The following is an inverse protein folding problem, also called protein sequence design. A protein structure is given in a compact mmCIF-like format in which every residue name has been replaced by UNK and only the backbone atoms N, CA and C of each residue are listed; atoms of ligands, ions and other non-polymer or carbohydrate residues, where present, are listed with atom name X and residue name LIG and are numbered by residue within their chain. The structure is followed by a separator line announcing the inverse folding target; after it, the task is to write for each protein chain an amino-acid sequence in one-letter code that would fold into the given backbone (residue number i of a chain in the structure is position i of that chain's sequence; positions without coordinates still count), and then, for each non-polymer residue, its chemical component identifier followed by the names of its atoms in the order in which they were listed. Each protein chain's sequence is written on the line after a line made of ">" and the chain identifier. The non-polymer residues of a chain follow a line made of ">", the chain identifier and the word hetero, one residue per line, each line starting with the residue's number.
data_IF_656973471917
#
_entry.id   IF_656973471917
#
_cell.length_a   1.000
_cell.length_b   1.000
_cell.length_c   1.000
_cell.angle_alpha   90.00
_cell.angle_beta   90.00
_cell.angle_gamma   90.00
#
_symmetry.space_group_name_H-M   'P 1'
#
loop_
_entity.id
_entity.type
_entity.pdbx_description
1 polymer ?
#
# COMPACT_ATOMS: atom_id res chain seq x y z
N UNK A 1 12.91 9.77 -4.77
CA UNK A 1 12.58 8.17 -4.22
C UNK A 1 12.90 7.66 -3.10
N UNK A 2 12.01 7.96 -1.86
CA UNK A 2 12.33 7.17 -0.84
C UNK A 2 12.51 5.83 -0.05
N UNK A 3 12.02 5.40 -0.93
CA UNK A 3 11.63 3.72 -0.99
C UNK A 3 12.84 2.81 -1.79
N UNK A 4 14.12 3.69 -2.07
CA UNK A 4 14.99 3.38 -2.86
C UNK A 4 15.11 1.70 -2.51
N UNK A 5 15.37 0.51 -3.70
CA UNK A 5 15.46 -0.70 -2.85
C UNK A 5 16.92 -0.75 -3.11
N UNK A 6 16.97 -1.72 -1.68
CA UNK A 6 18.13 -2.36 -0.89
C UNK A 6 17.81 -3.50 -0.21
N UNK A 7 18.60 -4.33 0.41
CA UNK A 7 18.08 -5.37 1.00
C UNK A 7 17.80 -5.02 2.63
N UNK A 8 18.40 -4.01 3.02
CA UNK A 8 17.69 -3.53 4.31
C UNK A 8 16.24 -3.06 4.44
N UNK A 9 16.34 -1.93 2.86
CA UNK A 9 14.95 -1.53 2.59
C UNK A 9 13.67 -2.32 2.03
N UNK A 10 14.03 -3.28 1.65
CA UNK A 10 13.65 -4.51 1.31
C UNK A 10 12.77 -5.12 2.85
N UNK A 11 13.49 -5.61 3.70
CA UNK A 11 13.43 -6.49 4.79
C UNK A 11 12.67 -5.60 6.02
N UNK A 12 13.24 -4.14 6.14
CA UNK A 12 12.05 -3.06 6.78
C UNK A 12 10.83 -3.34 6.28
N UNK A 13 10.89 -3.15 5.07
CA UNK A 13 8.99 -2.76 4.05
C UNK A 13 8.11 -3.69 4.30
N UNK A 14 8.98 -5.48 4.17
CA UNK A 14 8.58 -6.58 4.19
C UNK A 14 7.75 -6.82 5.59
N UNK A 15 8.89 -6.76 6.56
CA UNK A 15 8.45 -6.40 7.80
C UNK A 15 6.96 -6.08 8.38
N UNK A 16 7.51 -4.25 8.51
CA UNK A 16 6.60 -3.47 8.28
C UNK A 16 4.90 -3.68 7.90
N UNK A 17 4.81 -4.64 6.63
CA UNK A 17 4.04 -4.96 5.95
C UNK A 17 3.24 -6.53 6.70
N UNK A 18 4.08 -7.18 6.54
CA UNK A 18 3.78 -8.68 7.51
C UNK A 18 3.20 -8.17 9.15
N UNK A 19 3.45 -7.74 9.77
CA UNK A 19 3.20 -7.23 11.04
C UNK A 19 2.22 -6.44 10.79
N UNK A 20 1.76 -5.55 9.87
CA UNK A 20 0.61 -4.73 10.00
C UNK A 20 -0.65 -5.76 9.69
N UNK A 21 -0.05 -6.52 8.67
CA UNK A 21 -1.63 -7.35 7.86
C UNK A 21 -1.17 -8.45 9.75
N UNK A 22 -0.61 -8.84 9.92
CA UNK A 22 -0.84 -9.98 10.81
C UNK A 22 -1.69 -9.23 12.31
N UNK A 23 -1.41 -7.88 12.23
CA UNK A 23 -2.18 -7.11 13.97
C UNK A 23 -3.04 -6.72 13.86
N UNK A 24 -3.55 -6.70 12.04
CA UNK A 24 -4.91 -6.15 11.79
C UNK A 24 -5.67 -6.89 11.23
N UNK A 25 -5.33 -7.83 11.03
CA UNK A 25 -6.27 -9.28 9.83
C UNK A 25 -6.67 -8.75 8.67
N UNK A 26 -5.76 -7.79 8.05
CA UNK A 26 -5.70 -7.97 6.83
C UNK A 26 -5.19 -8.40 5.56
N UNK A 27 -5.84 -9.13 4.81
CA UNK A 27 -5.58 -10.19 3.96
C UNK A 27 -5.11 -8.97 2.97
N UNK A 28 -3.38 -10.14 2.64
CA UNK A 28 -2.59 -9.71 1.72
C UNK A 28 -2.41 -10.31 0.49
N UNK A 29 -3.09 -9.94 -1.13
CA UNK A 29 -3.00 -10.84 -2.20
C UNK A 29 -2.08 -10.33 -2.99
N UNK A 30 -1.48 -9.20 -2.87
CA UNK A 30 -0.70 -8.71 -4.23
C UNK A 30 -0.02 -7.54 -3.19
N UNK A 31 1.85 -7.28 -3.35
CA UNK A 31 1.96 -5.99 -3.25
C UNK A 31 3.19 -5.48 -4.18
N UNK A 32 3.34 -4.24 -4.29
CA UNK A 32 4.50 -3.88 -5.13
C UNK A 32 5.29 -2.62 -4.61
N UNK A 33 6.17 -2.31 -3.53
CA UNK A 33 6.99 -1.44 -3.14
C UNK A 33 7.92 -0.72 -4.45
N UNK A 34 7.31 0.50 -4.80
CA UNK A 34 8.05 0.77 -5.92
C UNK A 34 9.09 2.32 -5.28
N UNK A 35 9.67 2.77 -5.63
CA UNK A 35 10.85 3.64 -5.30
C UNK A 35 10.38 4.96 -4.52
N UNK A 36 8.78 5.48 -5.39
CA UNK A 36 8.68 6.56 -4.67
C UNK A 36 6.86 6.47 -4.11
N UNK A 37 6.33 4.72 -4.41
CA UNK A 37 5.04 5.13 -4.23
C UNK A 37 4.94 3.16 -3.52
N UNK A 38 3.63 2.81 -3.72
CA UNK A 38 3.26 1.06 -3.35
C UNK A 38 2.31 1.24 -3.90
N UNK A 39 2.13 -0.31 -3.83
CA UNK A 39 0.33 -0.64 -4.48
C UNK A 39 0.27 -2.12 -3.73
N UNK A 40 -1.07 -1.84 -2.97
CA UNK A 40 -1.79 -3.16 -2.46
C UNK A 40 -2.27 -3.99 -3.22
N UNK A 41 -2.68 -4.82 -2.93
CA UNK A 41 -4.20 -5.67 -2.87
C UNK A 41 -4.37 -6.76 -1.97
N UNK A 42 -5.65 -5.98 -1.56
CA UNK A 42 -5.63 -6.32 0.34
C UNK A 42 -7.20 -6.40 0.26
N UNK A 43 -7.60 -7.37 1.39
CA UNK A 43 -9.14 -7.53 1.69
C UNK A 43 -9.01 -6.82 3.47
N UNK A 44 -10.08 -6.08 3.63
CA UNK A 44 -10.01 -5.64 5.26
C UNK A 44 -11.58 -6.06 6.03
N UNK A 45 -11.75 -7.15 6.52
CA UNK A 45 -12.54 -7.91 6.52
C UNK A 45 -13.32 -7.01 7.83
N UNK A 46 -12.76 -6.34 8.46
CA UNK A 46 -13.36 -5.93 9.94
C UNK A 46 -13.40 -4.29 9.50
N UNK A 47 -13.45 -3.94 8.06
CA UNK A 47 -13.48 -2.32 7.91
C UNK A 47 -12.31 -1.98 8.24
N UNK A 48 -11.58 -2.39 8.69
CA UNK A 48 -10.19 -1.83 8.98
C UNK A 48 -8.68 -1.06 8.28
N UNK A 49 -9.15 -1.10 7.27
CA UNK A 49 -8.16 -0.74 6.07
C UNK A 49 -7.49 0.58 6.49
N UNK A 50 -8.37 1.37 7.10
CA UNK A 50 -7.61 2.95 7.51
C UNK A 50 -6.64 2.63 8.79
N UNK A 51 -6.83 1.54 9.58
CA UNK A 51 -5.65 1.66 10.72
C UNK A 51 -4.38 0.86 10.06
N UNK A 52 -4.73 -0.22 9.57
CA UNK A 52 -4.11 -1.04 8.70
C UNK A 52 -3.05 0.06 7.37
N UNK A 53 -3.53 1.16 7.11
CA UNK A 53 -2.68 1.92 5.97
C UNK A 53 -1.86 2.84 7.23
N UNK A 54 -2.99 3.17 8.00
CA UNK A 54 -2.42 4.17 9.41
C UNK A 54 -0.69 3.58 9.66
N UNK A 55 -0.75 2.27 9.87
CA UNK A 55 0.24 1.83 10.54
C UNK A 55 1.20 1.06 9.51
N UNK A 56 1.27 1.05 8.49
CA UNK A 56 1.69 0.17 7.01
C UNK A 56 2.74 1.49 6.70
N UNK A 57 1.81 2.92 6.21
CA UNK A 57 2.27 3.93 6.05
C UNK A 57 3.19 5.05 6.98
N UNK A 58 2.87 4.74 8.11
CA UNK A 58 3.63 5.61 9.64
C UNK A 58 4.84 4.85 9.60
N UNK A 59 5.14 3.54 9.98
CA UNK A 59 6.06 2.75 10.46
C UNK A 59 7.13 2.52 9.01
N UNK A 60 7.01 2.90 7.43
CA UNK A 60 7.45 2.90 6.53
C UNK A 60 8.10 4.58 6.53
N UNK A 61 7.58 5.27 6.41
CA UNK A 61 8.05 6.70 6.62
C UNK A 61 9.01 7.25 7.64
N UNK A 62 8.72 6.58 8.92
CA UNK A 62 9.40 6.69 9.50
C UNK A 62 10.57 5.70 10.03
N UNK A 63 10.80 4.37 9.16
CA UNK A 63 11.80 3.24 9.48
C UNK A 63 12.78 3.28 7.94
N UNK A 64 11.84 3.58 7.34
CA UNK A 64 12.75 4.14 5.58
C UNK A 64 13.46 5.07 5.71
N UNK A 65 12.33 6.38 6.18
CA UNK A 65 13.30 8.18 6.48
C UNK A 65 14.69 7.59 7.03
N UNK A 66 14.51 7.09 8.14
CA UNK A 66 15.77 6.83 9.18
C UNK A 66 16.75 6.10 7.92
N UNK A 67 16.63 5.21 7.13
CA UNK A 67 17.59 4.09 6.22
C UNK A 67 18.02 5.09 5.55
N UNK A 68 17.36 6.57 4.67
CA UNK A 68 17.35 7.22 3.62
C UNK A 68 18.20 8.87 4.21
N UNK A 69 17.89 8.65 5.42
CA UNK A 69 18.27 10.30 6.32
C UNK A 69 17.48 10.92 5.71
N UNK A 70 16.53 11.06 5.50
CA UNK A 70 15.19 11.98 5.37
C UNK A 70 14.63 13.02 6.37
N UNK A 71 14.86 14.49 6.39
CA UNK A 71 14.12 15.24 7.10
C UNK A 71 12.76 15.44 6.06
N UNK A 72 11.74 15.61 7.08
CA UNK A 72 10.54 16.43 6.34
C UNK A 72 9.15 15.39 6.39
N UNK A 73 8.34 15.88 5.54
CA UNK A 73 7.36 14.74 5.13
C UNK A 73 7.74 13.56 4.23
N UNK A 74 7.08 12.51 4.32
CA UNK A 74 7.56 11.58 3.71
C UNK A 74 6.46 11.08 2.75
N UNK A 75 5.37 11.05 3.07
CA UNK A 75 4.34 10.57 1.98
C UNK A 75 3.68 12.27 1.88
N UNK A 76 3.37 12.73 0.05
CA UNK A 76 2.73 13.90 0.35
C UNK A 76 0.80 13.66 0.01
N UNK A 77 0.41 12.79 0.10
CA UNK A 77 -0.60 12.77 -0.13
C UNK A 77 -1.18 11.60 1.04
N UNK A 78 -2.67 11.20 1.48
CA UNK A 78 -3.30 10.13 2.12
C UNK A 78 -2.80 9.28 0.93
N UNK A 79 -3.08 8.08 1.65
CA UNK A 79 -3.28 6.75 0.31
C UNK A 79 -5.03 6.74 -0.07
N UNK A 80 -5.16 6.13 -1.42
CA UNK A 80 -6.15 6.21 -2.13
C UNK A 80 -6.49 4.39 -2.03
N UNK A 81 -7.90 4.08 -1.75
CA UNK A 81 -8.30 2.79 -1.90
C UNK A 81 -9.49 3.31 -2.78
N UNK A 82 -9.49 2.21 -4.26
CA UNK A 82 -10.18 2.09 -5.04
C UNK A 82 -10.61 0.32 -4.88
N UNK A 83 -12.06 0.66 -4.78
CA UNK A 83 -12.48 -1.04 -4.64
C UNK A 83 -12.95 -2.03 -5.88
N UNK A 84 -12.65 -3.25 -5.58
CA UNK A 84 -12.42 -3.86 -7.06
C UNK A 84 -13.82 -4.79 -6.46
N UNK A 85 -15.02 -4.97 -7.48
CA UNK A 85 -16.03 -4.84 -7.51
C UNK A 85 -16.24 -6.25 -8.58
N UNK A 86 -15.66 -7.09 -9.14
CA UNK A 86 -15.46 -8.42 -10.17
C UNK A 86 -14.21 -9.45 -10.25
N UNK A 87 -14.06 -10.57 -10.20
CA UNK A 87 -12.69 -11.21 -10.43
C UNK A 87 -11.84 -10.83 -11.23
N UNK A 88 -12.52 -10.40 -12.58
CA UNK A 88 -12.06 -10.06 -13.95
C UNK A 88 -11.02 -9.14 -13.66
N UNK A 89 -12.04 -7.80 -12.87
CA UNK A 89 -10.99 -6.55 -12.24
C UNK A 89 -9.96 -7.13 -11.45
N UNK A 90 -9.91 -7.89 -10.44
CA UNK A 90 -9.12 -8.50 -9.29
C UNK A 90 -7.99 -9.07 -10.05
N UNK A 91 -8.12 -9.85 -11.01
CA UNK A 91 -6.87 -10.48 -12.12
C UNK A 91 -6.48 -9.41 -12.46
N UNK A 92 -6.92 -8.29 -13.35
CA UNK A 92 -6.44 -7.34 -13.90
C UNK A 92 -5.62 -5.97 -13.10
N UNK A 93 -5.99 -6.21 -11.28
CA UNK A 93 -5.14 -5.81 -10.58
C UNK A 93 -3.91 -6.25 -9.82
N UNK A 94 -4.21 -7.58 -10.03
CA UNK A 94 -2.86 -8.40 -9.85
C UNK A 94 -1.73 -8.28 -10.97
N UNK A 95 -2.18 -8.72 -12.32
CA UNK A 95 -1.25 -8.16 -13.03
C UNK A 95 -0.57 -6.45 -13.01
N UNK A 96 -1.51 -5.75 -12.73
CA UNK A 96 -0.98 -4.05 -12.61
C UNK A 96 0.01 -3.94 -11.45
N UNK A 97 -0.10 -4.36 -10.15
CA UNK A 97 0.59 -4.25 -9.54
C UNK A 97 2.35 -5.24 -9.39
N UNK A 98 1.51 -6.13 -10.61
CA UNK A 98 2.77 -6.91 -10.87
C UNK A 98 3.91 -6.39 -12.32
N UNK A 99 3.29 -5.37 -12.74
CA UNK A 99 3.51 -4.65 -13.93
C UNK A 99 4.81 -3.65 -14.05
N UNK A 100 4.61 -3.07 -12.54
CA UNK A 100 5.11 -1.47 -12.69
C UNK A 100 6.09 -1.25 -12.90
N UNK A 101 7.12 -1.83 -12.42
CA UNK A 101 8.60 -1.73 -12.63
C UNK A 101 8.77 -2.09 -14.38
N UNK A 102 8.03 -3.04 -15.21
CA UNK A 102 8.32 -2.70 -16.43
C UNK A 102 7.32 -1.59 -17.26
N UNK A 103 6.00 -1.72 -16.92
CA UNK A 103 5.21 -0.26 -17.60
C UNK A 103 6.02 1.02 -17.42
N UNK A 104 6.71 1.47 -16.32
CA UNK A 104 7.22 2.34 -15.95
C UNK A 104 8.80 2.35 -16.70
N UNK A 105 9.28 1.70 -17.63
CA UNK A 105 10.23 1.57 -18.09
C UNK A 105 11.49 1.49 -17.47
N UNK A 106 11.54 0.86 -16.35
CA UNK A 106 12.46 0.66 -15.25
C UNK A 106 13.27 -0.71 -15.64
N UNK A 107 12.83 -1.57 -15.43
CA UNK A 107 13.44 -3.11 -16.13
C UNK A 107 12.77 -3.82 -17.16
N UNK A 108 12.92 -4.50 -17.71
CA UNK A 108 12.96 -5.11 -19.03
C UNK A 108 11.78 -6.29 -18.81
N UNK A 109 11.88 -6.96 -17.53
CA UNK A 109 11.09 -8.07 -16.86
C UNK A 109 10.82 -7.57 -15.48
N UNK A 110 9.61 -8.14 -15.43
CA UNK A 110 8.84 -7.91 -13.82
C UNK A 110 9.61 -8.58 -12.82
N UNK A 111 10.24 -9.62 -13.02
CA UNK A 111 11.38 -9.99 -11.95
C UNK A 111 12.94 -9.22 -12.29
N UNK A 112 13.28 -8.20 -12.77
CA UNK A 112 14.47 -8.09 -12.47
C UNK A 112 14.20 -6.37 -11.85
N UNK A 113 12.94 -6.45 -11.42
CA UNK A 113 12.60 -4.76 -9.95
C UNK A 113 13.38 -5.36 -9.09
N UNK A 114 14.15 -4.39 -8.77
CA UNK A 114 14.88 -4.74 -7.34
C UNK A 114 14.49 -4.51 -5.63
N UNK A 115 13.12 -3.78 -5.90
CA UNK A 115 12.35 -3.41 -4.88
C UNK A 115 11.45 -4.71 -4.17
N UNK A 116 10.99 -4.54 -2.93
CA UNK A 116 10.22 -5.32 -2.46
C UNK A 116 8.57 -5.33 -3.51
N UNK A 117 9.11 -6.44 -4.24
CA UNK A 117 7.49 -7.40 -4.68
C UNK A 117 7.00 -9.15 -4.64
N UNK A 118 5.62 -9.14 -4.73
CA UNK A 118 5.71 -10.33 -4.15
C UNK A 118 5.35 -11.25 -5.39
N UNK A 119 6.25 -11.08 -6.75
CA UNK A 119 6.01 -11.86 -8.09
C UNK A 119 6.56 -13.21 -7.68
N UNK A 120 7.80 -13.32 -6.51
CA UNK A 120 8.73 -14.29 -5.92
C UNK A 120 7.38 -15.27 -5.28
N UNK A 121 7.09 -14.66 -4.60
CA UNK A 121 6.15 -15.19 -3.71
C UNK A 121 4.89 -15.91 -4.09
N UNK A 122 4.18 -15.38 -5.30
CA UNK A 122 3.20 -15.71 -5.84
C UNK A 122 3.50 -17.11 -7.04
N UNK A 123 5.23 -17.46 -7.12
CA UNK A 123 5.31 -18.27 -8.02
C UNK A 123 5.69 -19.64 -7.61
N UNK A 124 6.83 -18.82 -6.23
CA UNK A 124 7.46 -20.36 -5.45
C UNK A 124 6.71 -20.68 -4.17
N UNK A 125 6.45 -19.55 -3.43
CA UNK A 125 5.32 -20.32 -2.36
C UNK A 125 5.20 -18.50 -1.28
N UNK A 126 3.80 -18.87 -1.22
CA UNK A 126 2.79 -17.56 -1.01
C UNK A 126 3.34 -17.09 0.56
N UNK A 127 4.89 -17.46 1.62
CA UNK A 127 5.08 -17.28 2.32
C UNK A 127 6.22 -16.54 2.53
N UNK A 128 7.11 -15.84 3.53
CA UNK A 128 8.07 -15.03 3.05
C UNK A 128 8.77 -14.51 4.73
N UNK A 129 9.52 -14.43 5.42
CA UNK A 129 10.02 -13.72 6.32
C UNK A 129 10.74 -12.71 6.42
N UNK A 130 10.44 -12.08 6.63
CA UNK A 130 11.08 -10.25 7.53
C UNK A 130 11.65 -9.82 8.52
N UNK A 131 12.42 -9.15 8.56
CA UNK A 131 13.14 -8.41 9.82
C UNK A 131 12.28 -6.90 10.11
N UNK A 132 10.91 -7.13 11.82
CA UNK A 132 10.70 -6.26 12.09
C UNK A 132 11.52 -5.48 13.02
N UNK A 133 11.88 -4.34 13.52
CA UNK A 133 12.90 -3.93 14.23
C UNK A 133 11.96 -3.15 15.22
N UNK A 134 11.83 -3.79 16.28
CA UNK A 134 11.00 -3.17 17.14
C UNK A 134 12.30 -1.85 18.48
N UNK A 135 11.78 -0.69 17.31
CA UNK A 135 12.48 0.61 18.42
C UNK A 135 11.73 1.29 19.32
N UNK A 136 10.92 0.74 20.21
CA UNK A 136 10.62 0.59 21.13
C UNK A 136 11.21 -0.08 22.30
N UNK A 137 11.91 -1.35 21.80
CA UNK A 137 12.06 -2.41 22.55
C UNK A 137 13.95 -1.72 23.17
N UNK A 138 14.05 -0.94 22.21
CA UNK A 138 15.91 0.18 21.87
C UNK A 138 15.58 1.26 23.06
N UNK A 139 14.46 1.90 23.33
CA UNK A 139 14.46 3.22 23.99
C UNK A 139 14.29 2.66 25.16
N UNK A 140 13.56 1.22 26.07
CA UNK A 140 13.69 0.75 27.03
C UNK A 140 14.82 0.30 27.22
N UNK A 141 15.66 -0.25 26.51
CA UNK A 141 17.13 -0.61 26.45
C UNK A 141 18.43 0.84 26.58
N UNK A 142 17.72 1.73 26.59
CA UNK A 142 18.89 3.03 26.44
C UNK A 142 19.90 3.23 27.23
N UNK A 143 20.03 2.34 28.47
CA UNK A 143 21.38 2.35 29.39
C UNK A 143 22.27 1.63 28.74
N UNK A 144 21.60 0.49 27.97
CA UNK A 144 22.70 -0.41 26.83
C UNK A 144 23.71 0.07 26.07
N UNK A 145 25.27 0.01 25.80
CA UNK A 145 25.71 0.28 25.53
C UNK A 145 26.13 -0.16 23.92
N UNK A 146 25.66 -1.54 23.87
CA UNK A 146 26.25 -2.60 23.23
C UNK A 146 25.70 -2.19 21.56
N UNK A 147 25.40 -0.98 21.08
CA UNK A 147 25.07 -1.03 19.83
C UNK A 147 23.80 0.32 19.88
N UNK A 148 24.36 1.38 19.35
CA UNK A 148 23.54 2.85 18.52
C UNK A 148 23.06 2.16 17.51
N UNK A 149 22.86 1.03 16.42
CA UNK A 149 22.13 1.41 15.26
C UNK A 149 21.03 0.80 16.10
N UNK A 150 19.93 1.30 14.92
CA UNK A 150 18.57 1.22 15.21
C UNK A 150 17.91 -0.03 14.28
N UNK A 151 18.75 -0.59 13.73
CA UNK A 151 18.74 -1.61 12.55
C UNK A 151 19.70 -2.57 13.12
N UNK A 152 19.97 -3.26 13.70
CA UNK A 152 20.97 -3.59 14.86
C UNK A 152 19.60 -5.22 14.73
N UNK A 153 20.73 -6.53 14.28
CA UNK A 153 19.79 -7.91 14.37
C UNK A 153 19.17 -8.03 16.47
N UNK A 154 19.92 -7.34 17.01
CA UNK A 154 19.36 -7.98 18.56
C UNK A 154 17.93 -7.22 18.37
N UNK A 155 17.40 -6.22 17.82
CA UNK A 155 16.06 -5.49 17.99
C UNK A 155 15.50 -6.38 17.42
N UNK A 156 15.92 -7.11 16.00
CA UNK A 156 14.70 -7.47 15.14
C UNK A 156 14.21 -8.58 15.26
N UNK A 157 12.94 -8.57 15.40
CA UNK A 157 12.27 -10.09 15.48
C UNK A 157 11.73 -10.38 13.77
N UNK A 158 11.59 -11.27 13.62
CA UNK A 158 11.14 -12.02 12.95
C UNK A 158 9.80 -12.28 12.43
N UNK A 159 9.05 -11.60 10.59
CA UNK A 159 7.52 -11.42 10.83
C UNK A 159 7.17 -12.24 9.74
N UNK A 160 6.61 -13.45 9.66
CA UNK A 160 6.50 -14.05 8.18
C UNK A 160 4.79 -13.34 7.88
N UNK A 161 4.91 -12.49 6.14
CA UNK A 161 3.78 -12.69 5.49
C UNK A 161 3.28 -13.65 5.01
N UNK A 162 2.19 -14.28 5.05
CA UNK A 162 1.67 -15.07 4.00
C UNK A 162 0.89 -14.21 3.10
N UNK A 163 0.75 -14.57 1.64
CA UNK A 163 -0.33 -14.05 0.92
C UNK A 163 -1.56 -15.08 0.76
N UNK A 164 -2.60 -14.18 0.99
CA UNK A 164 -3.61 -14.63 0.53
C UNK A 164 -4.10 -15.06 -1.15
N UNK A 165 -5.02 -16.04 -1.11
CA UNK A 165 -5.49 -16.33 -2.37
C UNK A 165 -6.92 -15.84 -3.22
N UNK A 166 -6.59 -15.17 -4.21
CA UNK A 166 -7.77 -14.72 -4.70
C UNK A 166 -9.03 -15.53 -4.30
N UNK A 167 -10.22 -15.19 -4.19
CA UNK A 167 -11.63 -15.77 -3.76
C UNK A 167 -11.68 -16.96 -4.82
N UNK A 168 -11.71 -16.11 -6.43
CA UNK A 168 -11.95 -17.37 -7.12
C UNK A 168 -10.76 -17.99 -7.96
N UNK A 169 -9.91 -18.16 -6.87
CA UNK A 169 -8.86 -18.98 -7.26
C UNK A 169 -8.58 -19.85 -6.19
N UNK A 170 -9.44 -19.97 -5.20
CA UNK A 170 -9.40 -20.61 -4.11
C UNK A 170 -9.15 -22.62 -4.18
N UNK A 171 -10.52 -22.87 -5.18
CA UNK A 171 -9.78 -24.17 -5.60
C UNK A 171 -8.99 -24.37 -6.52
N UNK A 172 -7.89 -23.93 -6.80
CA UNK A 172 -6.76 -23.48 -7.67
C UNK A 172 -5.53 -24.46 -7.25
N UNK A 173 -4.65 -25.52 -7.37
CA UNK A 173 -3.84 -25.52 -7.25
C UNK A 173 -2.44 -24.73 -7.10
N UNK A 174 -1.96 -24.94 -6.09
CA UNK A 174 -0.36 -24.08 -6.03
C UNK A 174 0.14 -23.82 -7.63
N UNK A 175 0.81 -24.76 -8.31
CA UNK A 175 1.14 -24.74 -9.47
C UNK A 175 0.29 -24.20 -10.37
N UNK A 176 -0.97 -24.29 -10.47
CA UNK A 176 -2.11 -24.12 -11.87
C UNK A 176 -1.92 -22.29 -11.02
N UNK A 177 -2.03 -21.81 -9.81
CA UNK A 177 -2.42 -20.37 -9.35
C UNK A 177 -0.42 -19.91 -10.48
N UNK A 178 0.39 -20.16 -10.25
CA UNK A 178 1.78 -20.44 -10.26
C UNK A 178 1.72 -19.58 -12.37
N UNK A 179 1.14 -20.78 -12.78
CA UNK A 179 0.85 -20.85 -13.74
C UNK A 179 -0.08 -19.43 -14.80
N UNK A 180 -1.33 -19.22 -13.93
CA UNK A 180 -1.91 -17.73 -14.25
C UNK A 180 -0.87 -16.91 -14.12
N UNK A 181 -0.20 -16.19 -12.83
CA UNK A 181 0.48 -15.26 -13.09
C UNK A 181 1.76 -15.33 -13.63
N UNK A 182 1.97 -16.31 -13.74
CA UNK A 182 3.69 -16.18 -15.18
C UNK A 182 2.88 -15.86 -16.42
N UNK A 183 1.80 -16.16 -17.27
CA UNK A 183 0.82 -15.94 -18.00
C UNK A 183 0.76 -14.59 -18.03
N UNK A 184 0.01 -13.99 -16.81
CA UNK A 184 -0.43 -12.26 -16.71
C UNK A 184 1.46 -11.63 -17.20
N UNK A 185 2.03 -11.99 -16.22
CA UNK A 185 3.65 -11.39 -16.37
C UNK A 185 4.08 -11.26 -17.66
N UNK A 186 4.19 -12.44 -18.34
CA UNK A 186 4.54 -12.90 -19.98
C UNK A 186 4.06 -12.30 -20.94
N UNK A 187 2.42 -11.57 -20.46
CA UNK A 187 1.32 -10.97 -21.38
C UNK A 187 2.25 -9.12 -21.03
N UNK A 188 2.30 -8.84 -19.79
CA UNK A 188 3.21 -7.78 -19.53
C UNK A 188 3.77 -7.37 -20.49
N UNK A 189 4.80 -8.30 -20.17
CA UNK A 189 6.16 -8.44 -20.67
C UNK A 189 6.21 -8.09 -22.09
N UNK A 190 5.94 -8.43 -22.77
CA UNK A 190 5.30 -8.46 -24.71
C UNK A 190 4.49 -7.29 -24.84
N UNK A 191 3.46 -6.64 -23.85
CA UNK A 191 3.44 -5.76 -24.06
C UNK A 191 4.02 -4.11 -24.38
N UNK A 192 4.91 -4.28 -22.85
CA UNK A 192 6.22 -3.66 -22.81
C UNK A 192 7.05 -3.44 -24.05
N UNK A 193 7.50 -4.44 -24.56
CA UNK A 193 8.76 -4.59 -25.76
C UNK A 193 8.33 -4.02 -26.93
N UNK A 194 7.02 -3.41 -27.38
CA UNK A 194 6.20 -2.29 -27.88
C UNK A 194 5.99 -1.24 -27.53
N UNK A 195 6.43 -0.73 -25.96
CA UNK A 195 5.94 0.32 -25.65
C UNK A 195 7.20 0.99 -25.21
N UNK A 196 8.06 0.93 -24.67
CA UNK A 196 9.72 1.24 -24.25
C UNK A 196 10.99 0.57 -24.89
N UNK A 197 11.30 1.29 -26.04
CA UNK A 197 12.64 0.92 -26.97
C UNK A 197 13.56 0.67 -25.94
N UNK A 198 13.96 1.62 -24.54
CA UNK A 198 15.21 1.66 -23.90
C UNK A 198 14.43 1.58 -22.59
N UNK A 199 14.95 0.42 -21.56
CA UNK A 199 14.41 0.49 -20.13
C UNK A 199 15.66 1.14 -19.68
N UNK A 200 15.34 1.68 -18.31
CA UNK A 200 16.36 2.17 -17.05
C UNK A 200 17.12 1.22 -16.67
N UNK A 201 16.61 0.19 -16.50
CA UNK A 201 18.08 -1.02 -16.08
C UNK A 201 18.41 -1.00 -14.45
N UNK A 202 18.53 -2.02 -13.91
CA UNK A 202 18.31 -2.22 -12.68
C UNK A 202 19.57 -1.04 -11.94
N UNK A 203 20.17 -1.71 -12.59
CA UNK A 203 22.11 -1.05 -11.90
C UNK A 203 21.27 0.47 -12.12
N UNK A 204 20.73 1.22 -12.61
CA UNK A 204 20.34 2.53 -13.21
C UNK A 204 19.41 2.78 -11.88
N UNK A 205 18.29 2.11 -11.24
CA UNK A 205 17.06 1.95 -10.94
C UNK A 205 17.79 2.42 -9.13
N UNK A 206 18.99 1.66 -9.03
CA UNK A 206 20.03 1.54 -7.76
C UNK A 206 20.87 2.41 -7.60
N UNK A 207 20.95 3.15 -8.52
CA UNK A 207 22.09 4.36 -8.67
C UNK A 207 21.52 5.60 -8.37
N UNK A 208 19.58 5.76 -8.64
CA UNK A 208 19.37 6.60 -8.10
C UNK A 208 19.44 7.15 -6.72
N UNK A 209 19.40 8.41 -6.48
CA UNK A 209 19.47 9.36 -5.60
C UNK A 209 18.35 9.02 -4.91
N UNK A 210 17.91 9.13 -3.65
CA UNK A 210 16.47 8.72 -2.96
C UNK A 210 15.95 9.64 -2.63
N UNK A 211 16.71 10.91 -2.83
CA UNK A 211 16.05 12.59 -2.79
C UNK A 211 15.96 13.28 -4.10
N UNK A 212 16.10 12.74 -4.99
CA UNK A 212 15.71 13.05 -6.44
C UNK A 212 13.99 12.55 -6.14
N UNK A 213 13.49 13.89 -7.02
CA UNK A 213 12.53 14.13 -7.35
C UNK A 213 12.29 14.66 -8.94
N UNK A 214 10.79 13.94 -9.14
CA UNK A 214 10.86 13.91 -11.59
C UNK A 214 10.21 15.70 -11.28
N UNK A 215 10.84 16.58 -12.23
CA UNK A 215 10.51 17.82 -12.08
C UNK A 215 8.92 18.16 -12.70
N UNK A 216 8.15 16.94 -13.54
CA UNK A 216 7.17 16.72 -14.04
C UNK A 216 5.97 15.74 -13.47
N UNK A 217 5.43 15.51 -12.29
CA UNK A 217 5.15 14.38 -11.97
C UNK A 217 3.52 14.00 -12.86
N UNK A 218 3.13 13.11 -13.46
CA UNK A 218 1.89 12.66 -14.14
C UNK A 218 0.98 12.66 -13.11
N UNK A 219 -0.52 13.51 -13.70
CA UNK A 219 -1.46 13.25 -12.96
C UNK A 219 -2.58 12.85 -14.05
N UNK A 220 -3.11 11.94 -13.15
CA UNK A 220 -4.46 11.17 -14.04
C UNK A 220 -5.42 11.45 -13.11
N UNK A 221 -6.89 11.46 -13.38
CA UNK A 221 -8.20 11.47 -12.07
C UNK A 221 -8.03 9.61 -11.78
N UNK A 222 -8.03 10.06 -10.08
CA UNK A 222 -8.49 8.05 -9.89
C UNK A 222 -9.92 8.09 -10.38
N UNK A 223 -10.10 6.35 -10.72
CA UNK A 223 -11.13 5.62 -11.31
C UNK A 223 -11.95 5.84 -9.91
N UNK A 224 -13.53 6.01 -9.65
CA UNK A 224 -14.17 5.46 -8.49
C UNK A 224 -14.23 4.23 -8.13
N UNK A 225 -14.10 2.95 -8.99
CA UNK A 225 -13.53 1.47 -8.48
C UNK A 225 -12.73 0.73 -9.72
N UNK A 226 -12.49 -0.28 -9.43
CA UNK A 226 -12.03 -0.96 -10.55
C UNK A 226 -12.94 -2.67 -10.46
N UNK A 227 -13.79 -2.71 -12.12
CA UNK A 227 -14.14 -3.61 -12.17
C UNK A 227 -14.57 -3.28 -13.60
N UNK A 228 -14.89 -4.66 -14.68
CA UNK A 228 -14.73 -5.29 -15.91
C UNK A 228 -16.28 -4.65 -16.57
N UNK A 229 -17.11 -4.65 -15.57
CA UNK A 229 -18.28 -4.76 -16.00
C UNK A 229 -19.01 -3.30 -16.13
N UNK A 230 -19.58 -3.18 -17.25
CA UNK A 230 -19.67 -1.77 -17.40
C UNK A 230 -21.44 -1.06 -16.34
N UNK A 231 -22.08 -2.13 -16.18
CA UNK A 231 -23.30 -2.12 -15.13
C UNK A 231 -22.85 -2.01 -14.42
N UNK A 232 -22.37 -2.84 -12.97
CA UNK A 232 -21.48 -3.07 -12.04
C UNK A 232 -20.76 -1.80 -11.60
N UNK A 233 -19.90 -1.01 -12.78
CA UNK A 233 -19.54 0.05 -12.59
C UNK A 233 -20.24 0.67 -12.10
N UNK A 234 -21.51 1.39 -12.65
CA UNK A 234 -22.48 2.26 -13.36
C UNK A 234 -23.39 2.18 -11.58
N UNK A 235 -23.68 0.96 -10.90
CA UNK A 235 -24.07 0.76 -10.11
C UNK A 235 -23.58 0.99 -9.21
N UNK A 236 -22.35 0.78 -8.69
CA UNK A 236 -21.06 1.60 -8.02
C UNK A 236 -21.54 2.96 -7.65
N UNK A 237 -21.06 3.44 -9.01
CA UNK A 237 -21.01 4.88 -8.83
C UNK A 237 -22.44 5.70 -8.26
N UNK A 238 -23.42 5.37 -9.20
CA UNK A 238 -24.64 5.74 -8.46
C UNK A 238 -24.76 5.42 -6.65
N UNK A 239 -24.62 4.44 -5.84
CA UNK A 239 -24.53 4.04 -5.09
C UNK A 239 -23.57 4.95 -3.95
N UNK A 240 -22.38 5.53 -4.46
CA UNK A 240 -21.58 6.07 -3.92
C UNK A 240 -21.84 7.40 -3.91
N UNK A 241 -22.50 7.92 -5.20
CA UNK A 241 -22.67 9.19 -5.31
C UNK A 241 -24.13 9.56 -4.35
N UNK A 242 -24.96 8.88 -4.14
CA UNK A 242 -25.78 8.53 -3.10
C UNK A 242 -25.47 8.51 -1.41
N UNK A 243 -24.39 7.79 -1.26
CA UNK A 243 -23.63 7.59 0.07
C UNK A 243 -23.33 9.33 0.17
N UNK A 244 -22.61 9.75 -0.69
CA UNK A 244 -21.87 11.08 -0.38
C UNK A 244 -22.45 12.03 -0.28
N UNK A 245 -23.43 12.23 -1.43
CA UNK A 245 -24.94 13.27 -0.65
C UNK A 245 -25.55 13.22 0.58
N UNK A 246 -25.87 11.96 1.30
CA UNK A 246 -26.26 12.06 2.22
C UNK A 246 -24.94 12.37 3.45
N UNK A 247 -23.86 11.55 3.22
CA UNK A 247 -22.79 12.00 4.28
C UNK A 247 -23.03 13.59 4.27
N UNK A 248 -23.08 14.25 2.92
CA UNK A 248 -22.65 15.93 3.20
C UNK A 248 -24.17 16.87 3.85
N UNK A 249 -25.42 15.92 3.44
CA UNK A 249 -26.52 16.50 4.08
C UNK A 249 -26.21 16.31 5.49
N UNK A 250 -25.96 15.20 5.96
CA UNK A 250 -25.83 15.13 7.48
C UNK A 250 -24.79 15.73 8.34
N UNK A 251 -23.20 16.04 7.71
CA UNK A 251 -22.38 16.68 8.00
C UNK A 251 -22.87 18.12 7.53
N UNK A 252 -23.41 19.00 6.97
CA UNK A 252 -23.87 20.36 7.10
C UNK A 252 -24.78 20.62 8.06
N UNK A 253 -26.03 19.69 8.62
CA UNK A 253 -26.49 19.57 10.17
C UNK A 253 -25.69 19.22 10.85
N UNK A 254 -24.72 18.65 11.23
CA UNK A 254 -24.00 17.82 12.57
C UNK A 254 -22.98 19.42 12.65
N UNK A 255 -22.66 20.46 11.74
CA UNK A 255 -21.76 21.51 12.40
C UNK A 255 -22.63 22.66 12.26
N UNK A 256 -23.97 22.48 11.99
CA UNK A 256 -24.52 23.64 12.79
C UNK A 256 -25.16 23.54 14.11
N UNK A 257 -24.26 22.40 14.65
CA UNK A 257 -24.61 22.15 16.22
C UNK A 257 -26.12 21.13 16.31
N UNK A 258 -26.56 20.49 15.10
CA UNK A 258 -27.70 19.46 14.91
C UNK A 258 -26.42 17.91 15.11
N UNK A 259 -26.37 17.71 16.58
CA UNK A 259 -25.46 16.77 16.69
C UNK A 259 -26.56 15.35 16.60
N UNK A 260 -27.56 15.78 17.04
CA UNK A 260 -28.55 14.05 16.34
C UNK A 260 -28.70 13.60 14.89
N UNK A 261 -27.69 14.29 14.21
CA UNK A 261 -27.61 13.94 12.70
C UNK A 261 -27.47 12.66 12.40
N UNK A 262 -28.20 11.88 11.81
CA UNK A 262 -27.76 10.74 11.47
C UNK A 262 -27.15 10.97 10.10
N UNK A 263 -25.82 9.91 10.22
CA UNK A 263 -24.76 9.57 8.98
C UNK A 263 -24.67 8.48 8.42
N UNK A 264 -24.76 8.08 7.30
CA UNK A 264 -24.89 6.87 6.24
C UNK A 264 -23.46 5.92 7.36
N UNK A 265 -24.35 4.60 7.29
CA UNK A 265 -23.38 3.57 7.99
C UNK A 265 -21.93 3.63 7.47
N UNK A 266 -21.01 3.89 8.54
CA UNK A 266 -19.29 3.56 8.51
C UNK A 266 -18.94 4.77 8.12
N UNK A 267 -19.76 6.11 8.01
CA UNK A 267 -19.37 7.65 8.03
C UNK A 267 -18.69 7.93 9.36
N UNK A 268 -17.48 8.54 8.58
CA UNK A 268 -16.77 8.89 10.25
C UNK A 268 -17.19 10.72 10.60
N UNK A 269 -18.09 10.73 11.10
CA UNK A 269 -18.61 12.07 11.78
C UNK A 269 -17.52 13.33 11.29
N UNK A 270 -17.33 14.42 11.32
CA UNK A 270 -16.66 15.31 11.37
C UNK A 270 -16.19 16.06 12.63
N UNK A 271 -15.07 16.41 12.87
CA UNK A 271 -14.93 16.96 14.44
C UNK A 271 -15.28 18.34 14.38
N UNK A 272 -16.25 18.92 15.17
CA UNK A 272 -16.47 20.06 15.24
C UNK A 272 -15.87 20.88 16.55
N UNK A 273 -15.13 21.86 16.48
CA UNK A 273 -14.39 22.86 17.36
C UNK A 273 -15.49 23.21 18.38
N UNK A 274 -15.39 22.71 19.59
CA UNK A 274 -16.07 23.09 20.42
C UNK A 274 -16.40 25.39 20.27
N UNK A 275 -16.93 25.94 20.17
CA UNK A 275 -17.45 27.23 20.49
C UNK A 275 -16.28 27.66 21.63
N UNK A 276 -15.78 28.73 21.05
CA UNK A 276 -14.70 29.47 22.15
C UNK A 276 -15.82 29.82 23.64
N UNK A 277 -15.20 29.06 25.05
CA UNK A 277 -16.27 29.29 25.86
C UNK A 277 -16.63 30.45 25.80
N UNK A 278 -17.68 30.66 26.35
CA UNK A 278 -18.21 32.10 27.39
C UNK A 278 -17.40 32.16 28.13
N UNK A 279 -16.83 33.45 28.37
CA UNK A 279 -16.42 34.09 30.00
C UNK A 279 -16.98 33.66 31.01
N UNK A 280 -16.31 33.58 31.69
CA UNK A 280 -16.32 32.80 32.88
C UNK A 280 -16.71 33.92 33.66
N UNK A 281 -18.22 34.34 33.58
CA UNK A 281 -19.01 35.53 34.47
C UNK A 281 -18.12 35.14 36.32
N UNK A 282 -17.47 36.54 36.32
CA UNK A 282 -16.76 36.36 37.76
C UNK A 282 -18.42 37.30 38.94
#
# INVERSE_FOLDING_TARGET
>A
MLMRPSRETNEVLGGVLARGARLMGVEVFAFSFQSNHLHLLVRAPRGNLSKFMQYVMGNVARKVGWLVRWRGTFWERRYSAEPVLDDEALVERLRYVLAQGVKDGLVRRCRDWPGLSCLRMLVRGSRRTFLWFGWSNRWKARNDQASTDRFHPRWAERETLELAVLPHWAGLSRKHRARCVLELVRKTEREAEGTHERVLGRAAVLSQHPHHRPSRPKRSPRPYCHATHATVRRAFIEHYRAYVASFRAASARWRRGEFGAEFPLGAIKPFVWPAVYPPLAG
#
